data_IF_957067448636
#
_entry.id   IF_957067448636
#
_cell.length_a   1.000
_cell.length_b   1.000
_cell.length_c   1.000
_cell.angle_alpha   90.00
_cell.angle_beta   90.00
_cell.angle_gamma   90.00
#
_symmetry.space_group_name_H-M   'P 1'
#
loop_
_entity.id
_entity.type
_entity.pdbx_description
1 polymer ?
#
# COMPACT_ATOMS: atom_id res chain seq x y z
N UNK A 1 -12.72 -12.07 -60.29
CA UNK A 1 -12.86 -13.20 -59.65
C UNK A 1 -11.99 -12.49 -57.89
N UNK A 2 -12.78 -11.91 -57.50
CA UNK A 2 -11.99 -11.76 -56.52
C UNK A 2 -11.88 -12.63 -55.17
N UNK A 3 -10.64 -13.06 -55.24
CA UNK A 3 -10.70 -14.21 -53.72
C UNK A 3 -10.14 -13.36 -52.50
N UNK A 4 -11.05 -13.33 -51.43
CA UNK A 4 -10.56 -12.99 -50.41
C UNK A 4 -9.58 -13.37 -49.53
N UNK A 5 -8.73 -13.10 -48.95
CA UNK A 5 -7.65 -13.70 -48.13
C UNK A 5 -7.47 -12.98 -46.11
N UNK A 6 -7.37 -13.81 -45.72
CA UNK A 6 -7.27 -13.11 -44.21
C UNK A 6 -5.88 -13.33 -43.46
N UNK A 7 -5.16 -12.45 -43.21
CA UNK A 7 -4.01 -12.80 -42.75
C UNK A 7 -3.73 -12.84 -41.22
N UNK A 8 -3.10 -13.92 -41.23
CA UNK A 8 -3.09 -14.62 -39.39
C UNK A 8 -1.99 -14.53 -39.09
N UNK A 9 -1.36 -14.57 -38.05
CA UNK A 9 -0.15 -14.49 -37.24
C UNK A 9 0.28 -16.02 -36.98
N UNK A 10 1.75 -16.12 -37.39
CA UNK A 10 2.59 -17.36 -37.01
C UNK A 10 3.31 -16.78 -36.02
N UNK A 11 2.92 -17.56 -35.16
CA UNK A 11 4.50 -17.57 -33.85
C UNK A 11 5.26 -18.04 -33.76
N UNK A 12 5.01 -19.35 -34.96
CA UNK A 12 5.92 -20.22 -35.15
C UNK A 12 7.14 -19.65 -35.81
N UNK A 13 6.75 -18.98 -36.78
CA UNK A 13 7.28 -17.87 -38.11
C UNK A 13 7.71 -16.89 -37.73
N UNK A 14 7.24 -16.03 -36.75
CA UNK A 14 7.30 -14.62 -36.48
C UNK A 14 6.75 -13.35 -37.35
N UNK A 15 6.06 -14.54 -38.17
CA UNK A 15 5.62 -12.95 -39.27
C UNK A 15 3.63 -13.82 -39.74
N UNK A 16 3.28 -12.51 -40.61
CA UNK A 16 1.93 -12.45 -40.72
C UNK A 16 1.77 -13.27 -42.53
N UNK A 17 1.12 -14.69 -42.07
CA UNK A 17 0.62 -15.06 -43.03
C UNK A 17 -1.32 -15.11 -43.98
N UNK A 18 -0.96 -15.36 -45.34
CA UNK A 18 -1.59 -14.95 -46.00
C UNK A 18 -2.91 -16.20 -46.47
N UNK A 19 -4.52 -16.53 -45.85
CA UNK A 19 -4.50 -17.52 -45.88
C UNK A 19 -6.01 -17.54 -46.99
N UNK A 20 -5.98 -18.64 -47.40
CA UNK A 20 -7.48 -18.55 -48.30
C UNK A 20 -8.11 -19.69 -47.46
N UNK A 21 -9.69 -19.06 -47.67
CA UNK A 21 -10.93 -19.31 -47.12
C UNK A 21 -11.51 -20.65 -47.41
N UNK A 22 -10.90 -21.47 -48.05
CA UNK A 22 -11.70 -22.61 -49.15
C UNK A 22 -11.23 -23.97 -48.95
N UNK A 23 -9.99 -24.04 -48.04
CA UNK A 23 -9.23 -25.62 -47.80
C UNK A 23 -10.14 -26.04 -46.59
N UNK A 24 -10.59 -27.59 -46.89
CA UNK A 24 -11.38 -28.23 -46.17
C UNK A 24 -9.71 -29.10 -45.36
N UNK A 25 -9.55 -29.29 -44.21
CA UNK A 25 -8.03 -30.32 -43.82
C UNK A 25 -8.60 -31.34 -43.45
N UNK A 26 -8.28 -33.04 -44.07
CA UNK A 26 -8.65 -34.02 -44.02
C UNK A 26 -7.77 -34.64 -42.71
N UNK A 27 -8.60 -34.95 -41.68
CA UNK A 27 -9.14 -36.11 -41.53
C UNK A 27 -8.13 -36.94 -40.38
N UNK A 28 -8.01 -37.68 -39.33
CA UNK A 28 -8.10 -39.31 -38.99
C UNK A 28 -9.38 -39.44 -38.03
N UNK A 29 -9.70 -40.38 -38.66
CA UNK A 29 -10.58 -41.63 -38.58
C UNK A 29 -11.01 -41.82 -37.76
N UNK A 30 -12.54 -42.03 -37.53
CA UNK A 30 -13.55 -42.87 -36.70
C UNK A 30 -14.36 -44.21 -37.54
N UNK A 31 -14.09 -45.12 -36.59
CA UNK A 31 -14.08 -46.76 -37.30
C UNK A 31 -15.85 -46.80 -37.30
N UNK A 32 -16.08 -47.37 -38.56
CA UNK A 32 -17.81 -47.71 -38.62
C UNK A 32 -18.32 -49.18 -38.46
N UNK A 33 -19.26 -49.02 -38.00
CA UNK A 33 -19.99 -50.55 -37.14
C UNK A 33 -20.15 -51.59 -38.81
N UNK A 34 -20.24 -52.52 -37.96
CA UNK A 34 -20.34 -54.10 -38.80
C UNK A 34 -21.17 -54.75 -38.44
N UNK A 35 -22.40 -55.46 -38.50
CA UNK A 35 -23.59 -55.68 -37.97
C UNK A 35 -24.17 -57.48 -38.50
N UNK A 36 -23.56 -58.26 -37.68
CA UNK A 36 -24.35 -59.69 -38.06
C UNK A 36 -24.24 -60.35 -36.65
N UNK A 37 -25.92 -61.13 -36.32
CA UNK A 37 -25.58 -62.44 -35.44
C UNK A 37 -26.28 -61.96 -34.05
N UNK A 38 -27.40 -62.62 -33.64
CA UNK A 38 -28.33 -62.56 -32.47
C UNK A 38 -27.42 -63.59 -31.69
N UNK A 39 -28.03 -64.56 -30.70
CA UNK A 39 -29.15 -63.50 -29.57
C UNK A 39 -28.80 -63.19 -28.20
N UNK A 40 -30.21 -62.52 -27.60
CA UNK A 40 -30.46 -63.28 -26.10
C UNK A 40 -29.09 -62.42 -24.45
N UNK A 41 -29.58 -61.35 -23.60
CA UNK A 41 -31.05 -61.82 -23.09
C UNK A 41 -31.46 -60.46 -22.43
N UNK A 42 -32.49 -59.78 -22.75
CA UNK A 42 -33.28 -59.23 -21.65
C UNK A 42 -33.22 -57.46 -20.80
N UNK A 43 -34.04 -56.84 -20.71
CA UNK A 43 -35.14 -55.82 -21.09
C UNK A 43 -35.60 -54.14 -20.51
N UNK A 44 -35.60 -53.47 -21.61
CA UNK A 44 -36.69 -52.36 -21.23
C UNK A 44 -36.38 -51.57 -20.07
N UNK A 45 -36.52 -50.66 -20.07
CA UNK A 45 -37.67 -49.13 -20.08
C UNK A 45 -37.28 -47.76 -20.95
N UNK A 46 -38.62 -47.37 -21.08
CA UNK A 46 -38.97 -46.43 -22.45
C UNK A 46 -39.13 -44.86 -21.83
N UNK A 47 -38.59 -44.02 -22.74
CA UNK A 47 -39.20 -42.85 -23.04
C UNK A 47 -38.56 -41.15 -22.91
N UNK A 48 -38.11 -40.78 -24.30
CA UNK A 48 -38.99 -39.99 -25.08
C UNK A 48 -39.69 -38.78 -23.99
N UNK A 49 -39.20 -37.25 -23.92
CA UNK A 49 -40.23 -36.28 -24.66
C UNK A 49 -39.01 -35.09 -24.50
N UNK A 50 -38.98 -34.26 -25.59
CA UNK A 50 -39.02 -32.63 -26.04
C UNK A 50 -38.60 -31.54 -25.52
N UNK A 51 -37.46 -31.01 -25.84
CA UNK A 51 -37.04 -29.77 -26.46
C UNK A 51 -38.04 -29.01 -25.63
N UNK A 52 -37.12 -27.44 -25.60
CA UNK A 52 -37.68 -26.27 -25.72
C UNK A 52 -36.44 -25.30 -25.09
N UNK A 53 -35.06 -24.89 -25.23
CA UNK A 53 -34.29 -24.40 -24.49
C UNK A 53 -33.09 -23.65 -25.30
N UNK A 54 -33.17 -23.68 -26.68
CA UNK A 54 -31.97 -22.69 -27.57
C UNK A 54 -32.41 -21.59 -27.92
N UNK A 55 -33.38 -20.54 -28.05
CA UNK A 55 -33.56 -19.33 -28.34
C UNK A 55 -33.11 -18.35 -27.04
N UNK A 56 -32.46 -18.42 -26.02
CA UNK A 56 -32.13 -16.99 -25.51
C UNK A 56 -30.65 -16.46 -25.24
N UNK A 57 -30.12 -17.23 -26.24
CA UNK A 57 -28.54 -16.78 -26.19
C UNK A 57 -27.62 -15.67 -26.63
N UNK A 58 -28.34 -14.37 -27.42
CA UNK A 58 -27.88 -13.54 -28.26
C UNK A 58 -27.88 -12.19 -28.19
N UNK A 59 -29.12 -11.87 -27.18
CA UNK A 59 -29.12 -9.94 -26.86
C UNK A 59 -29.05 -9.87 -25.68
N UNK A 60 -27.55 -9.47 -25.46
CA UNK A 60 -26.97 -8.47 -24.22
C UNK A 60 -25.73 -8.42 -24.34
N UNK A 61 -25.58 -7.33 -25.37
CA UNK A 61 -24.02 -6.81 -25.70
C UNK A 61 -24.68 -5.47 -25.76
N UNK A 62 -24.24 -4.34 -23.96
CA UNK A 62 -24.49 -3.16 -24.19
C UNK A 62 -25.10 -2.63 -23.21
N UNK A 63 -25.32 -2.90 -22.13
CA UNK A 63 -25.42 -2.13 -20.69
C UNK A 63 -23.84 -1.62 -19.83
N UNK A 64 -23.34 -0.78 -19.82
CA UNK A 64 -23.10 -0.15 -18.84
C UNK A 64 -23.43 -0.52 -17.31
N UNK A 65 -23.46 -1.26 -16.73
CA UNK A 65 -24.52 -1.34 -15.28
C UNK A 65 -23.95 -0.75 -14.16
N UNK A 66 -24.22 0.65 -13.95
CA UNK A 66 -23.88 1.02 -12.63
C UNK A 66 -24.76 0.11 -11.54
N UNK A 67 -24.03 -0.83 -11.34
CA UNK A 67 -24.76 -1.54 -10.04
C UNK A 67 -24.88 -0.96 -9.03
N UNK A 68 -26.06 -0.50 -8.53
CA UNK A 68 -27.06 0.07 -7.58
C UNK A 68 -27.64 -1.47 -6.91
N UNK A 69 -26.97 -1.93 -5.51
CA UNK A 69 -27.49 -3.49 -5.28
C UNK A 69 -26.29 -3.47 -4.43
N UNK A 70 -27.09 -4.13 -3.29
CA UNK A 70 -26.40 -4.24 -1.92
C UNK A 70 -25.49 -5.70 -1.66
N UNK A 71 -25.57 -6.56 -2.88
CA UNK A 71 -24.98 -7.64 -2.48
C UNK A 71 -24.41 -7.94 -3.79
N UNK A 72 -23.46 -7.98 -4.87
CA UNK A 72 -22.59 -8.35 -5.44
C UNK A 72 -21.39 -9.95 -5.41
N UNK A 73 -22.60 -11.06 -5.55
CA UNK A 73 -21.82 -11.88 -5.52
C UNK A 73 -21.96 -12.71 -6.78
N UNK A 74 -20.96 -12.34 -7.47
CA UNK A 74 -20.55 -13.19 -8.94
C UNK A 74 -19.32 -13.74 -8.36
N UNK A 75 -19.09 -14.98 -9.01
CA UNK A 75 -17.75 -15.78 -8.81
C UNK A 75 -16.46 -15.51 -9.27
N UNK A 76 -15.65 -14.87 -8.51
CA UNK A 76 -13.71 -14.80 -9.19
C UNK A 76 -13.87 -13.57 -9.55
N UNK A 77 -12.99 -12.69 -8.93
CA UNK A 77 -12.36 -11.62 -9.80
C UNK A 77 -12.87 -10.12 -9.15
N UNK A 78 -12.15 -9.29 -8.19
CA UNK A 78 -12.56 -7.88 -8.07
C UNK A 78 -13.87 -6.91 -8.25
N UNK A 79 -14.64 -7.24 -7.17
CA UNK A 79 -15.39 -6.54 -7.16
C UNK A 79 -15.32 -5.07 -6.94
N UNK A 80 -15.68 -3.96 -7.92
CA UNK A 80 -15.84 -2.78 -7.05
C UNK A 80 -17.26 -2.45 -6.67
N UNK A 81 -17.52 -1.96 -5.71
CA UNK A 81 -18.99 -1.45 -5.11
C UNK A 81 -18.99 0.01 -4.21
N UNK A 82 -20.01 0.40 -4.08
CA UNK A 82 -20.36 1.63 -3.50
C UNK A 82 -21.82 1.30 -2.69
N UNK A 83 -21.47 0.95 -0.88
CA UNK A 83 -22.04 0.70 -0.29
C UNK A 83 -23.44 2.07 0.15
N UNK A 84 -24.65 2.42 -0.34
CA UNK A 84 -25.08 3.35 -0.21
C UNK A 84 -25.78 3.47 1.82
N UNK A 85 -25.86 2.86 2.17
CA UNK A 85 -26.03 2.98 3.61
C UNK A 85 -24.49 3.29 4.33
N UNK A 86 -23.51 2.91 4.22
CA UNK A 86 -22.57 2.81 4.73
C UNK A 86 -21.75 4.37 3.81
N UNK A 87 -21.72 4.54 2.75
CA UNK A 87 -21.54 5.53 1.74
C UNK A 87 -19.72 5.11 1.74
N UNK A 88 -18.96 3.81 1.29
CA UNK A 88 -18.22 3.43 1.47
C UNK A 88 -18.22 3.06 -0.20
N UNK A 89 -16.64 3.17 -0.65
CA UNK A 89 -16.53 2.47 -1.62
C UNK A 89 -15.40 1.30 -1.54
N UNK A 90 -15.90 0.66 -2.13
CA UNK A 90 -15.04 -0.89 -1.77
C UNK A 90 -14.33 -1.67 -2.99
N UNK A 91 -12.99 -1.74 -3.43
CA UNK A 91 -12.78 -2.43 -4.45
C UNK A 91 -11.02 -3.29 -4.12
N UNK A 92 -11.52 -4.48 -4.31
CA UNK A 92 -10.05 -5.40 -4.10
C UNK A 92 -10.65 -6.98 -3.55
N UNK A 93 -10.21 -7.77 -3.69
CA UNK A 93 -10.30 -9.10 -3.19
C UNK A 93 -10.20 -9.48 -1.87
N UNK A 94 -11.20 -9.51 -0.96
CA UNK A 94 -10.89 -9.45 0.35
C UNK A 94 -10.86 -7.67 1.45
N UNK A 95 -11.26 -7.49 0.32
CA UNK A 95 -11.55 -5.80 0.60
C UNK A 95 -12.41 -5.40 2.04
N UNK A 96 -12.30 -4.64 2.33
CA UNK A 96 -13.34 -4.43 3.56
C UNK A 96 -13.54 -3.16 4.53
N UNK A 97 -14.59 -2.28 4.64
CA UNK A 97 -14.69 -1.23 5.39
C UNK A 97 -15.88 -1.90 5.84
N UNK A 98 -15.45 -0.56 7.66
CA UNK A 98 -16.19 -0.54 8.26
C UNK A 98 -17.90 0.00 7.92
N UNK A 99 -19.15 -0.34 8.18
CA UNK A 99 -20.52 0.02 7.43
C UNK A 99 -21.31 1.14 8.56
N UNK A 100 -20.53 1.15 10.14
CA UNK A 100 -20.70 1.82 11.03
C UNK A 100 -19.10 1.96 11.81
N UNK A 101 -19.17 3.09 12.33
CA UNK A 101 -17.99 3.23 13.69
C UNK A 101 -18.47 4.10 14.30
N UNK A 102 -18.67 4.29 15.47
CA UNK A 102 -18.95 4.97 16.71
C UNK A 102 -20.53 5.82 16.28
N UNK A 103 -21.56 4.46 16.03
CA UNK A 103 -22.53 5.41 15.84
C UNK A 103 -22.93 6.41 14.30
N UNK A 104 -21.59 6.00 13.53
CA UNK A 104 -21.51 7.57 12.29
C UNK A 104 -21.58 6.18 11.01
N UNK A 105 -21.88 6.70 10.15
CA UNK A 105 -21.71 5.49 8.49
C UNK A 105 -19.98 6.11 8.40
N UNK A 106 -19.25 4.77 7.43
CA UNK A 106 -18.16 4.30 7.58
C UNK A 106 -17.23 5.52 6.07
N UNK A 107 -17.99 6.06 5.24
CA UNK A 107 -17.44 7.12 4.52
C UNK A 107 -16.24 7.08 4.21
N UNK A 108 -15.85 6.08 3.74
CA UNK A 108 -14.31 5.18 3.61
C UNK A 108 -14.09 4.41 2.00
N UNK A 109 -13.09 4.81 1.51
CA UNK A 109 -12.87 4.32 -0.12
C UNK A 109 -11.54 3.26 0.68
N UNK A 110 -11.81 1.88 -0.37
CA UNK A 110 -10.95 1.07 0.15
C UNK A 110 -10.46 0.45 -1.24
N UNK A 111 -9.19 0.21 -1.66
CA UNK A 111 -8.80 -0.65 -2.87
C UNK A 111 -7.51 -1.22 -2.69
N UNK A 112 -7.60 -2.57 -2.75
CA UNK A 112 -6.38 -3.33 -3.05
C UNK A 112 -6.88 -5.19 -2.69
N UNK A 113 -6.18 -5.60 -2.70
CA UNK A 113 -6.21 -7.01 -2.08
C UNK A 113 -5.45 -6.47 -0.61
N UNK A 114 -7.24 -7.26 0.65
CA UNK A 114 -6.82 -7.61 1.76
C UNK A 114 -6.92 -6.23 2.16
N UNK A 115 -6.90 -4.78 1.54
CA UNK A 115 -7.31 -3.80 1.82
C UNK A 115 -7.99 -3.28 3.15
N UNK A 116 -8.19 -2.94 4.49
CA UNK A 116 -8.94 -2.40 5.28
C UNK A 116 -8.99 -0.60 5.25
N UNK A 117 -10.46 -0.66 5.99
CA UNK A 117 -10.73 0.79 6.58
C UNK A 117 -11.77 0.17 7.59
N UNK A 118 -11.53 0.47 8.60
CA UNK A 118 -11.63 -0.52 9.82
C UNK A 118 -12.70 0.82 10.99
N UNK A 119 -12.51 2.11 10.55
CA UNK A 119 -13.35 3.31 11.04
C UNK A 119 -14.44 3.89 10.06
N UNK A 120 -14.22 5.77 10.68
CA UNK A 120 -15.12 6.47 9.62
C UNK A 120 -14.07 6.92 8.58
N UNK A 121 -14.51 7.80 8.28
CA UNK A 121 -13.87 8.92 6.77
C UNK A 121 -12.44 8.17 6.42
N UNK A 122 -12.16 7.18 6.36
CA UNK A 122 -11.14 6.70 5.56
C UNK A 122 -10.54 6.33 4.46
N UNK A 123 -9.35 6.32 4.22
CA UNK A 123 -8.56 5.66 2.38
C UNK A 123 -7.50 4.93 2.75
N UNK A 124 -7.90 3.38 2.67
CA UNK A 124 -6.64 2.49 2.40
C UNK A 124 -6.74 2.15 1.05
N UNK A 125 -5.59 2.56 0.26
CA UNK A 125 -4.84 1.96 -1.06
C UNK A 125 -4.03 1.19 -0.71
N UNK A 126 -4.02 -0.01 -1.81
CA UNK A 126 -2.98 -1.08 -1.71
C UNK A 126 -3.29 -2.35 -0.93
N UNK A 127 -2.10 -3.03 -1.67
CA UNK A 127 -2.55 -4.86 -0.77
C UNK A 127 -2.25 -4.59 0.65
N UNK A 128 -2.58 -5.03 1.36
CA UNK A 128 -2.75 -4.90 2.91
C UNK A 128 -2.75 -3.65 3.35
N UNK A 129 -2.74 -2.90 2.87
CA UNK A 129 -3.02 -1.23 3.40
C UNK A 129 -4.10 -1.12 4.73
N UNK A 130 -4.01 -0.44 5.74
CA UNK A 130 -5.14 -0.43 6.75
C UNK A 130 -5.23 0.84 7.32
N UNK A 131 -6.54 1.64 7.42
CA UNK A 131 -6.67 2.40 8.35
C UNK A 131 -8.02 2.18 9.43
N UNK A 132 -7.44 2.33 10.62
CA UNK A 132 -8.01 1.49 11.97
C UNK A 132 -9.22 2.16 12.20
N UNK A 133 -8.83 3.47 12.57
CA UNK A 133 -9.54 4.88 13.44
C UNK A 133 -10.47 6.09 12.33
N UNK A 134 -10.95 7.01 12.64
CA UNK A 134 -10.95 8.54 12.10
C UNK A 134 -10.14 8.93 11.24
N UNK A 135 -10.36 9.53 10.10
CA UNK A 135 -10.22 10.15 9.56
C UNK A 135 -8.21 9.92 8.82
N UNK A 136 -8.00 8.58 8.99
CA UNK A 136 -7.03 7.95 8.35
C UNK A 136 -6.81 7.76 6.68
N UNK A 137 -5.33 7.65 6.61
CA UNK A 137 -4.80 8.04 5.17
C UNK A 137 -4.09 6.74 4.84
N UNK A 138 -3.75 5.67 4.75
CA UNK A 138 -3.44 4.68 4.21
C UNK A 138 -2.87 4.26 2.84
N UNK A 139 -1.77 4.73 2.06
CA UNK A 139 -1.39 4.59 0.86
C UNK A 139 -0.27 3.67 0.04
N UNK A 140 -0.07 2.71 0.00
CA UNK A 140 0.94 1.77 -0.46
C UNK A 140 0.46 -0.02 0.50
N UNK A 141 1.48 -0.50 -0.30
CA UNK A 141 1.51 -2.08 -0.16
C UNK A 141 1.38 -2.19 1.75
N UNK A 142 1.15 -2.87 2.43
CA UNK A 142 1.20 -3.00 4.03
C UNK A 142 1.39 -1.49 4.93
N UNK A 143 1.07 -0.65 4.16
CA UNK A 143 0.30 0.87 4.66
C UNK A 143 -0.31 1.07 5.92
N UNK A 144 -0.18 1.29 7.10
CA UNK A 144 -0.86 1.83 8.15
C UNK A 144 -0.75 2.69 8.92
N UNK A 145 -2.07 3.33 9.18
CA UNK A 145 -2.66 4.42 9.51
C UNK A 145 -3.70 4.17 10.73
N UNK A 146 -3.29 3.63 12.27
CA UNK A 146 -3.66 2.60 12.88
C UNK A 146 -4.36 3.73 13.96
N UNK A 147 -4.52 4.76 14.05
CA UNK A 147 -5.10 5.77 14.64
C UNK A 147 -5.66 7.30 14.27
N UNK A 148 -6.36 7.95 15.14
CA UNK A 148 -7.44 8.92 14.48
C UNK A 148 -6.26 10.07 13.73
N UNK A 149 -6.76 10.53 12.64
CA UNK A 149 -6.11 11.23 11.68
C UNK A 149 -4.86 11.49 11.54
N UNK A 150 -4.41 10.04 10.99
CA UNK A 150 -2.94 9.93 10.61
C UNK A 150 -2.87 9.81 9.54
N UNK A 151 -1.88 9.55 8.89
CA UNK A 151 -1.40 9.84 7.47
C UNK A 151 -0.18 8.68 7.04
N UNK A 152 -0.18 7.87 6.13
CA UNK A 152 1.10 6.44 6.21
C UNK A 152 1.00 6.46 4.88
N UNK A 153 1.62 6.69 3.95
CA UNK A 153 2.23 7.46 2.62
C UNK A 153 3.15 6.38 2.01
N UNK A 154 3.55 5.30 1.83
CA UNK A 154 4.46 4.76 0.88
C UNK A 154 4.21 2.93 1.41
N UNK A 155 5.01 2.11 0.77
CA UNK A 155 5.40 0.52 1.09
C UNK A 155 5.63 0.31 2.70
N UNK A 156 5.13 -0.11 3.63
CA UNK A 156 5.31 -0.07 4.47
C UNK A 156 5.22 0.61 5.52
N UNK A 157 5.22 1.76 5.27
CA UNK A 157 4.63 2.78 6.05
C UNK A 157 3.63 2.96 7.22
N UNK A 158 4.07 3.53 8.48
CA UNK A 158 3.36 3.30 9.38
C UNK A 158 2.86 4.57 10.34
N UNK A 159 1.90 4.88 9.95
CA UNK A 159 1.39 6.12 11.36
C UNK A 159 0.88 5.65 12.33
N UNK A 160 1.20 5.16 13.73
CA UNK A 160 1.07 4.26 14.35
C UNK A 160 0.20 5.00 15.75
N UNK A 161 0.92 6.47 16.13
CA UNK A 161 -0.16 7.20 17.03
C UNK A 161 -0.46 8.38 16.41
N UNK A 162 -1.71 8.99 17.28
CA UNK A 162 -2.51 9.99 16.80
C UNK A 162 -2.05 10.89 16.17
N UNK A 163 -2.72 11.31 15.03
CA UNK A 163 -2.14 12.82 14.48
C UNK A 163 -0.63 12.37 13.31
N UNK A 164 -0.24 11.58 13.53
CA UNK A 164 1.25 11.00 13.09
C UNK A 164 0.80 10.83 11.50
N UNK A 165 1.93 11.37 11.35
CA UNK A 165 2.24 11.77 9.55
C UNK A 165 4.12 10.91 9.27
N UNK A 166 3.19 9.80 8.34
CA UNK A 166 4.35 8.58 7.61
C UNK A 166 4.80 8.97 6.78
N UNK A 167 5.75 9.39 5.61
CA UNK A 167 5.42 9.57 4.24
C UNK A 167 6.86 8.57 3.26
N UNK A 168 6.80 7.70 2.95
CA UNK A 168 8.25 7.21 2.44
C UNK A 168 7.70 5.37 2.88
N UNK A 169 8.91 4.76 2.15
CA UNK A 169 9.07 3.59 2.61
C UNK A 169 9.38 2.86 4.17
N UNK A 170 8.33 2.34 4.50
CA UNK A 170 8.91 1.73 6.01
C UNK A 170 8.83 3.15 6.93
N UNK A 171 8.71 4.22 6.36
CA UNK A 171 8.48 5.41 7.51
C UNK A 171 7.49 5.10 8.62
N UNK A 172 8.26 5.87 9.86
CA UNK A 172 7.38 5.34 10.76
C UNK A 172 7.11 3.64 11.50
N UNK A 173 7.81 2.88 11.03
CA UNK A 173 7.76 1.76 11.16
C UNK A 173 8.24 1.16 12.36
N UNK A 174 7.58 0.48 12.96
CA UNK A 174 7.87 -0.11 14.46
C UNK A 174 7.88 1.10 15.57
N UNK A 175 7.40 1.96 15.49
CA UNK A 175 7.55 3.22 16.14
C UNK A 175 6.76 3.24 17.36
N UNK A 176 7.15 3.43 18.52
CA UNK A 176 6.56 3.14 20.17
C UNK A 176 6.46 4.48 20.38
N UNK A 177 5.49 4.88 21.35
CA UNK A 177 5.74 6.14 21.53
C UNK A 177 3.58 7.15 21.56
N UNK A 178 3.81 8.34 22.17
CA UNK A 178 2.67 9.03 21.86
C UNK A 178 2.41 9.45 20.40
N UNK A 179 2.02 10.25 19.91
CA UNK A 179 1.01 10.72 18.45
C UNK A 179 1.85 11.81 18.10
N UNK A 180 1.13 12.85 17.14
CA UNK A 180 2.08 13.76 16.25
C UNK A 180 3.35 14.05 16.15
N UNK A 181 3.80 12.92 15.55
CA UNK A 181 5.13 12.56 14.82
C UNK A 181 5.20 12.91 13.28
N UNK A 182 5.94 13.18 12.68
CA UNK A 182 6.11 13.71 11.55
C UNK A 182 7.18 12.80 10.85
N UNK A 183 7.27 11.92 10.31
CA UNK A 183 8.39 10.88 9.44
C UNK A 183 8.40 11.03 7.79
N UNK A 184 9.56 11.92 7.24
CA UNK A 184 9.28 12.16 5.98
C UNK A 184 10.37 11.36 5.40
N UNK A 185 10.21 10.62 4.56
CA UNK A 185 12.23 9.71 4.04
C UNK A 185 11.80 8.04 4.43
N UNK A 186 12.53 7.36 3.31
CA UNK A 186 12.98 5.75 3.56
C UNK A 186 13.47 5.63 4.92
N UNK A 187 12.83 4.99 5.83
CA UNK A 187 12.76 4.38 7.41
C UNK A 187 13.23 5.72 8.02
N UNK A 188 12.55 6.91 7.95
CA UNK A 188 12.57 8.05 8.66
C UNK A 188 11.71 7.49 10.09
N UNK A 189 12.14 8.21 11.36
CA UNK A 189 11.59 7.73 12.75
C UNK A 189 11.69 6.15 12.74
N UNK A 190 11.51 5.46 11.80
CA UNK A 190 11.73 3.69 12.29
C UNK A 190 12.40 3.46 13.42
N UNK A 191 11.63 2.72 14.22
CA UNK A 191 11.89 1.69 15.58
C UNK A 191 11.87 2.80 16.27
N UNK A 192 11.94 4.15 16.10
CA UNK A 192 11.81 4.88 17.70
C UNK A 192 10.98 4.35 18.78
N UNK A 193 11.39 4.66 20.20
CA UNK A 193 10.65 4.04 21.07
C UNK A 193 10.95 5.47 21.83
N UNK A 194 9.59 5.80 22.82
CA UNK A 194 8.98 6.75 23.49
C UNK A 194 8.34 7.80 22.55
N UNK A 195 8.64 8.18 21.63
CA UNK A 195 8.08 9.16 20.45
C UNK A 195 7.31 9.83 20.65
N UNK A 196 7.41 11.12 20.80
CA UNK A 196 6.23 11.99 21.10
C UNK A 196 6.47 13.41 20.49
N UNK A 197 6.05 13.56 19.35
CA UNK A 197 5.89 15.24 18.94
C UNK A 197 7.24 15.42 18.41
N UNK A 198 7.60 14.57 17.57
CA UNK A 198 9.12 14.68 16.53
C UNK A 198 9.28 14.32 15.29
N UNK A 199 9.99 15.66 14.68
CA UNK A 199 10.17 15.94 13.20
C UNK A 199 11.27 15.26 12.75
N UNK A 200 10.97 14.23 11.51
CA UNK A 200 12.15 13.26 11.36
C UNK A 200 12.01 13.42 9.68
N UNK A 201 12.73 14.46 9.02
CA UNK A 201 12.23 14.41 7.73
C UNK A 201 14.25 14.15 6.81
N UNK A 202 13.86 13.10 6.00
CA UNK A 202 15.06 12.76 5.71
C UNK A 202 15.52 11.11 5.57
N UNK A 203 16.22 10.22 4.28
CA UNK A 203 16.28 9.08 5.13
C UNK A 203 17.09 8.62 6.02
N UNK A 204 16.38 7.81 7.01
CA UNK A 204 17.03 7.28 8.11
C UNK A 204 17.15 8.15 8.74
N UNK A 205 16.12 9.28 8.77
CA UNK A 205 16.38 10.76 9.83
C UNK A 205 15.61 10.41 10.98
N UNK A 206 16.13 10.58 12.52
CA UNK A 206 15.72 9.81 14.27
C UNK A 206 15.38 8.37 13.97
N UNK A 207 16.05 7.75 13.23
CA UNK A 207 15.86 6.64 13.09
C UNK A 207 16.23 5.73 14.56
N UNK A 208 15.68 5.10 15.05
CA UNK A 208 16.10 4.10 16.48
C UNK A 208 15.96 5.25 17.41
N UNK A 209 15.60 6.03 17.30
CA UNK A 209 16.11 7.62 18.56
C UNK A 209 14.80 7.31 19.79
N UNK A 210 15.30 7.06 20.87
CA UNK A 210 14.72 7.40 21.92
C UNK A 210 14.53 8.23 22.78
N UNK A 211 13.14 9.26 22.58
CA UNK A 211 13.06 10.62 23.18
C UNK A 211 11.84 11.07 22.63
N UNK A 212 11.82 12.48 23.32
CA UNK A 212 10.85 13.47 22.45
C UNK A 212 11.18 14.49 22.07
N UNK A 213 10.06 15.62 21.81
CA UNK A 213 9.86 16.68 21.08
C UNK A 213 11.70 16.93 20.41
N UNK A 214 12.08 16.09 19.66
CA UNK A 214 13.30 16.27 18.35
C UNK A 214 12.98 16.91 17.30
N UNK A 215 13.87 17.40 16.76
CA UNK A 215 13.51 18.39 14.93
C UNK A 215 14.85 17.11 14.83
N UNK A 216 15.07 16.46 13.52
CA UNK A 216 16.12 15.76 12.84
C UNK A 216 15.54 15.79 11.09
N UNK A 217 17.01 16.52 10.76
CA UNK A 217 16.55 17.22 9.09
C UNK A 217 17.54 17.05 8.69
N UNK A 218 17.31 15.90 7.91
CA UNK A 218 18.68 15.47 6.81
C UNK A 218 18.52 13.88 6.89
N UNK A 219 19.63 13.09 5.89
CA UNK A 219 19.88 11.54 5.97
C UNK A 219 20.67 11.59 7.37
N UNK A 220 20.00 10.35 7.66
CA UNK A 220 20.87 9.66 9.32
C UNK A 220 21.02 10.96 10.25
N UNK A 221 19.71 12.51 10.42
CA UNK A 221 19.69 13.31 11.48
C UNK A 221 19.61 12.73 12.31
N UNK A 222 20.46 12.78 13.50
CA UNK A 222 20.31 11.84 14.90
C UNK A 222 19.35 11.01 15.30
N UNK A 223 19.93 9.57 14.19
CA UNK A 223 19.73 8.89 14.25
C UNK A 223 20.44 7.87 15.31
N UNK A 224 19.57 6.72 15.92
CA UNK A 224 20.22 6.35 17.28
C UNK A 224 20.16 6.74 18.80
N UNK A 225 19.76 8.46 18.76
CA UNK A 225 20.27 8.69 19.96
C UNK A 225 18.99 8.87 20.85
N UNK A 226 19.75 8.44 22.07
CA UNK A 226 18.83 8.82 23.33
C UNK A 226 18.86 10.34 23.88
N UNK A 227 17.81 11.65 22.86
CA UNK A 227 17.01 12.34 23.59
C UNK A 227 16.34 13.23 23.07
N UNK A 228 15.87 14.25 24.40
CA UNK A 228 14.75 14.89 24.23
C UNK A 228 15.02 16.64 23.92
N UNK A 229 14.00 17.06 23.44
CA UNK A 229 14.64 18.45 23.35
C UNK A 229 15.38 18.88 22.45
N UNK A 230 15.67 17.79 21.39
CA UNK A 230 16.94 18.06 20.19
C UNK A 230 16.73 18.74 19.17
N UNK A 231 17.47 19.19 18.83
CA UNK A 231 17.75 19.97 17.02
C UNK A 231 18.60 19.06 16.36
N UNK A 232 18.60 18.37 15.55
CA UNK A 232 19.75 18.47 14.56
C UNK A 232 19.44 18.20 12.86
N UNK A 233 19.88 19.42 12.20
CA UNK A 233 19.61 19.91 11.20
C UNK A 233 20.85 19.43 10.44
N UNK A 234 21.07 18.83 9.42
CA UNK A 234 22.00 18.38 8.03
C UNK A 234 22.28 16.81 8.19
N UNK A 235 22.92 16.85 7.23
CA UNK A 235 23.58 14.71 6.75
C UNK A 235 24.48 14.40 8.30
N UNK A 236 23.82 13.44 8.46
CA UNK A 236 24.67 13.09 10.26
C UNK A 236 24.96 13.85 11.28
N UNK A 237 23.68 14.94 11.47
CA UNK A 237 23.86 15.32 12.32
C UNK A 237 23.71 15.09 13.72
N UNK A 238 23.97 15.37 14.70
CA UNK A 238 23.67 14.58 16.05
C UNK A 238 23.52 15.58 16.96
N UNK A 239 22.69 15.80 17.88
CA UNK A 239 22.21 16.53 19.35
C UNK A 239 21.73 15.58 19.95
N UNK A 240 23.03 15.09 20.23
CA UNK A 240 22.65 13.89 21.13
C UNK A 240 22.70 13.27 23.44
N UNK A 241 22.40 14.55 23.43
CA UNK A 241 21.79 15.34 24.99
C UNK A 241 20.58 16.31 25.39
N UNK A 242 19.90 16.05 25.57
CA UNK A 242 18.66 17.44 26.20
C UNK A 242 19.20 18.42 25.71
N UNK A 243 18.05 19.33 25.67
CA UNK A 243 18.37 20.68 24.73
C UNK A 243 19.50 20.63 23.71
N UNK A 244 20.45 19.35 23.22
CA UNK A 244 21.59 20.28 22.13
C UNK A 244 20.51 20.51 20.80
N UNK A 245 21.89 21.29 20.36
CA UNK A 245 21.37 21.56 19.10
C UNK A 245 22.74 21.33 17.90
N UNK A 246 22.55 21.04 16.95
CA UNK A 246 23.72 20.70 16.26
C UNK A 246 23.37 21.05 14.71
N UNK A 247 23.42 21.88 13.67
CA UNK A 247 23.17 22.59 12.62
C UNK A 247 24.42 22.51 11.57
N UNK A 248 24.20 21.66 10.74
CA UNK A 248 25.21 21.36 9.81
C UNK A 248 25.79 20.04 9.48
N UNK A 249 26.25 20.00 7.65
CA UNK A 249 26.42 18.71 7.74
C UNK A 249 27.58 18.13 8.69
N UNK A 250 27.08 17.12 9.08
CA UNK A 250 27.74 16.12 10.47
C UNK A 250 28.39 17.19 11.73
N UNK A 251 27.73 17.95 11.72
CA UNK A 251 28.26 19.02 13.17
C UNK A 251 27.32 17.76 14.28
N UNK A 252 27.76 18.53 15.23
CA UNK A 252 28.07 17.40 16.79
C UNK A 252 27.58 18.55 18.11
N UNK A 253 26.21 18.41 18.47
CA UNK A 253 26.19 18.70 19.84
C UNK A 253 26.52 17.52 20.93
N UNK A 254 27.22 17.27 21.84
CA UNK A 254 27.16 15.50 22.12
C UNK A 254 26.96 15.83 23.74
N UNK A 255 27.14 17.33 24.30
CA UNK A 255 26.22 17.00 25.27
C UNK A 255 25.11 18.13 25.80
N UNK A 256 24.35 17.86 27.59
CA UNK A 256 22.99 18.83 27.63
C UNK A 256 23.44 20.35 27.05
N UNK A 257 22.58 20.67 26.37
CA UNK A 257 22.11 22.00 25.81
C UNK A 257 23.35 22.79 25.25
N UNK A 258 24.51 21.71 24.67
CA UNK A 258 25.33 21.98 23.50
C UNK A 258 25.05 22.59 22.32
N UNK A 259 25.79 23.47 21.91
CA UNK A 259 24.92 24.40 20.33
C UNK A 259 26.23 23.77 19.47
N UNK A 260 26.46 23.31 18.56
CA UNK A 260 27.21 23.48 17.42
C UNK A 260 26.65 23.73 15.67
N UNK A 261 27.07 24.90 15.48
CA UNK A 261 26.76 25.28 14.61
C UNK A 261 28.26 25.31 13.14
N UNK A 262 27.70 25.06 11.99
CA UNK A 262 28.70 24.74 11.05
C UNK A 262 29.35 23.32 10.53
N UNK A 263 29.76 23.38 9.34
CA UNK A 263 30.44 22.11 8.69
C UNK A 263 31.42 21.57 9.84
N UNK A 264 30.89 20.44 10.08
CA UNK A 264 31.77 19.49 11.11
C UNK A 264 31.98 19.95 12.36
N UNK A 265 31.25 20.81 12.71
CA UNK A 265 31.24 21.87 14.24
C UNK A 265 31.52 20.47 15.25
N UNK A 266 32.14 21.11 16.38
CA UNK A 266 31.98 19.96 17.60
C UNK A 266 31.55 21.18 18.90
N UNK A 267 30.33 20.63 19.58
CA UNK A 267 30.65 21.36 20.79
C UNK A 267 30.07 19.78 21.70
N UNK A 268 31.52 19.78 22.58
CA UNK A 268 31.34 18.69 23.53
C UNK A 268 31.36 18.98 24.87
N UNK A 269 31.33 20.38 25.41
CA UNK A 269 31.16 20.89 26.85
C UNK A 269 29.71 20.86 27.21
N UNK A 270 29.36 20.83 28.23
CA UNK A 270 27.73 21.44 28.78
C UNK A 270 27.79 22.75 28.62
N UNK A 271 26.94 23.15 27.87
CA UNK A 271 26.48 25.11 27.78
C UNK A 271 27.00 25.14 26.43
N UNK A 272 28.33 24.56 26.39
CA UNK A 272 29.19 25.02 25.28
C UNK A 272 28.81 25.31 23.94
N UNK A 273 29.20 26.74 23.07
CA UNK A 273 28.62 26.78 21.38
C UNK A 273 29.92 26.43 20.95
N UNK A 274 29.93 25.69 19.71
CA UNK A 274 30.54 25.68 18.95
C UNK A 274 30.43 26.34 17.57
N UNK A 275 30.67 27.74 16.89
CA UNK A 275 30.28 28.40 15.63
C UNK A 275 31.36 28.37 15.08
N UNK A 276 30.83 27.71 13.35
CA UNK A 276 32.05 27.78 11.96
C UNK A 276 32.32 26.53 12.23
N UNK A 277 32.56 26.27 10.87
CA UNK A 277 33.03 25.37 10.68
C UNK A 277 34.51 24.41 11.02
N UNK A 278 34.07 23.08 11.24
CA UNK A 278 35.25 22.75 11.98
C UNK A 278 35.49 23.39 13.36
N UNK A 279 34.65 24.38 13.62
CA UNK A 279 34.88 24.58 15.06
C UNK A 279 34.76 24.11 16.30
N UNK A 280 35.48 23.83 17.29
CA UNK A 280 35.45 23.25 18.36
C UNK A 280 35.44 23.95 20.16
N UNK A 281 34.34 23.24 20.81
CA UNK A 281 33.80 23.80 22.15
C UNK A 281 33.85 22.81 22.72
N UNK A 282 35.01 22.29 24.10
CA UNK A 282 34.61 21.60 24.96
C UNK A 282 34.96 21.37 26.13
N UNK A 283 34.48 22.76 26.67
CA UNK A 283 34.22 23.50 27.80
C UNK A 283 33.35 22.61 29.06
N UNK A 284 33.91 22.43 30.10
CA UNK A 284 33.05 22.16 31.25
C UNK A 284 31.83 22.79 31.91
#
# INVERSE_FOLDING_TARGET
MNKSYRTIWNDSLGAWVAVSEIETAKGKSAQSECSVGSPAVTPKRVRFAYTMLMSVFLLATGQVMAVTGTDAQTTGDLQCFFDTGSKNVVCGERASAAGVYDGKTGKSVVLGLNAQAAGESNVALGSNSMASSTSGLAIGSSAKALNNQTVAVGEGAQALGEAGVSIGKSAGAGVSGGGRNIAIGENALSGATTANNIVAIGTGAASGINGQHVVAIGAGANAGQTTSNAVAVGYNSIAGKGGATALGYTARATNSQATAVGFGSQSSGIYATATGAQSVASGS
#
